data_IF_963636169264
#
_entry.id   IF_963636169264
#
_cell.length_a   1.000
_cell.length_b   1.000
_cell.length_c   1.000
_cell.angle_alpha   90.00
_cell.angle_beta   90.00
_cell.angle_gamma   90.00
#
_symmetry.space_group_name_H-M   'P 1'
#
loop_
_entity.id
_entity.type
_entity.pdbx_description
1 polymer ?
#
# COMPACT_ATOMS: atom_id res chain seq x y z
N UNK A 1 48.46 16.26 -1.20
CA UNK A 1 47.41 16.99 -0.96
C UNK A 1 46.36 16.35 -0.73
N UNK A 2 45.91 15.88 0.39
CA UNK A 2 44.40 15.18 0.61
C UNK A 2 43.15 16.19 0.64
N UNK A 3 42.19 15.89 -0.21
CA UNK A 3 41.33 16.78 -0.42
C UNK A 3 40.73 16.89 0.78
N UNK A 4 40.71 18.19 0.74
CA UNK A 4 40.09 18.85 2.20
C UNK A 4 38.89 18.65 2.77
N UNK A 5 37.90 17.96 1.40
CA UNK A 5 36.86 18.02 1.62
C UNK A 5 36.06 16.28 1.74
N UNK A 6 37.16 15.48 2.08
CA UNK A 6 37.03 13.91 2.56
C UNK A 6 37.95 14.47 4.29
N UNK A 7 38.67 15.02 4.88
CA UNK A 7 39.00 15.37 6.13
C UNK A 7 37.49 16.01 6.87
N UNK A 8 37.37 17.05 6.30
CA UNK A 8 35.48 17.89 6.43
C UNK A 8 34.46 16.55 6.74
N UNK A 9 34.45 15.87 5.77
CA UNK A 9 33.20 14.46 5.58
C UNK A 9 33.08 14.43 6.96
N UNK A 10 34.74 13.37 7.50
CA UNK A 10 34.94 12.34 8.23
C UNK A 10 35.07 12.98 9.51
N UNK A 11 35.12 14.12 9.68
CA UNK A 11 34.94 15.02 10.99
C UNK A 11 33.28 15.15 11.75
N UNK A 12 32.74 15.68 10.34
CA UNK A 12 31.17 15.35 9.98
C UNK A 12 30.39 14.57 10.58
N UNK A 13 30.92 13.33 9.96
CA UNK A 13 30.69 12.00 10.61
C UNK A 13 30.91 11.70 11.93
N UNK A 14 32.18 11.91 12.16
CA UNK A 14 32.11 11.63 13.57
C UNK A 14 32.17 12.20 14.67
N UNK A 15 31.34 13.77 14.38
CA UNK A 15 30.58 15.22 15.30
C UNK A 15 29.06 14.40 15.25
N UNK A 16 28.72 12.87 14.87
CA UNK A 16 27.32 12.63 14.58
C UNK A 16 26.20 12.82 13.03
N UNK A 17 26.84 13.53 12.44
CA UNK A 17 26.72 13.53 10.72
C UNK A 17 25.91 11.95 10.38
N UNK A 18 25.10 12.22 9.97
CA UNK A 18 24.43 10.80 9.23
C UNK A 18 24.34 10.91 8.35
N UNK A 19 25.00 9.78 7.39
CA UNK A 19 25.52 9.45 5.92
C UNK A 19 24.68 8.40 5.44
N UNK A 20 23.87 7.77 6.32
CA UNK A 20 23.19 6.78 5.63
C UNK A 20 22.00 7.58 4.93
N UNK A 21 21.71 7.42 3.15
CA UNK A 21 20.02 7.83 3.11
C UNK A 21 18.91 6.81 3.88
N UNK A 22 18.94 7.91 5.10
CA UNK A 22 17.33 7.73 5.40
C UNK A 22 16.54 7.58 4.68
N UNK A 23 15.68 6.06 4.27
CA UNK A 23 14.98 6.24 3.42
C UNK A 23 14.05 7.70 3.54
N UNK A 24 14.18 8.22 2.33
CA UNK A 24 13.37 9.70 2.82
C UNK A 24 11.90 9.55 3.04
N UNK A 25 11.38 10.34 3.98
CA UNK A 25 9.61 10.55 4.50
C UNK A 25 9.01 9.73 2.71
N UNK A 26 9.69 10.51 2.10
CA UNK A 26 8.96 10.07 0.34
C UNK A 26 9.36 9.27 -0.07
N UNK A 27 10.24 8.50 -0.02
CA UNK A 27 10.46 6.96 -0.38
C UNK A 27 9.44 6.18 0.34
N UNK A 28 9.69 6.03 2.05
CA UNK A 28 8.49 4.70 1.97
C UNK A 28 7.34 5.24 1.91
N UNK A 29 6.08 6.87 1.51
CA UNK A 29 5.25 6.93 1.25
C UNK A 29 4.90 6.64 -0.73
N UNK A 30 6.39 6.22 -1.19
CA UNK A 30 6.52 5.59 -2.64
C UNK A 30 6.43 4.46 -2.52
N UNK A 31 6.86 3.64 -1.38
CA UNK A 31 6.75 2.50 -1.58
C UNK A 31 5.43 1.86 -1.02
N UNK A 32 4.82 2.68 0.17
CA UNK A 32 3.25 2.11 0.49
C UNK A 32 2.07 2.59 -0.70
N UNK A 33 2.38 3.82 -1.56
CA UNK A 33 1.59 4.31 -2.34
C UNK A 33 1.41 2.68 -3.91
N UNK A 34 3.20 2.37 -3.70
CA UNK A 34 3.03 0.89 -4.61
C UNK A 34 2.32 0.17 -4.13
N UNK A 35 2.30 -0.52 -2.51
CA UNK A 35 1.75 -1.51 -1.84
C UNK A 35 -0.04 -1.08 -2.01
N UNK A 36 0.18 -0.48 -1.88
CA UNK A 36 -1.89 0.67 -1.97
C UNK A 36 -2.50 -0.02 -3.59
N UNK A 37 -1.36 0.06 -4.65
CA UNK A 37 -1.63 0.27 -6.17
C UNK A 37 -1.83 -1.84 -6.13
N UNK A 38 -0.61 -2.26 -5.70
CA UNK A 38 -0.50 -3.60 -6.02
C UNK A 38 -1.93 -4.01 -4.90
N UNK A 39 -2.51 -4.12 -3.95
CA UNK A 39 -3.72 -4.64 -3.36
C UNK A 39 -4.94 -4.45 -4.09
N UNK A 40 -5.22 -3.12 -5.07
CA UNK A 40 -6.28 -2.62 -5.05
C UNK A 40 -6.42 -3.22 -6.88
N UNK A 41 -5.37 -3.58 -7.27
CA UNK A 41 -5.12 -4.46 -8.40
C UNK A 41 -5.52 -6.18 -7.91
N UNK A 42 -4.69 -6.46 -7.23
CA UNK A 42 -5.01 -7.48 -6.63
C UNK A 42 -6.83 -8.18 -6.05
N UNK A 43 -7.21 -6.90 -5.87
CA UNK A 43 -9.32 -7.23 -6.00
C UNK A 43 -10.05 -6.94 -6.70
N UNK A 44 -9.35 -6.30 -7.98
CA UNK A 44 -10.10 -5.46 -8.73
C UNK A 44 -11.02 -6.34 -9.84
N UNK A 45 -10.49 -8.00 -9.77
CA UNK A 45 -11.33 -8.95 -10.81
C UNK A 45 -12.45 -9.58 -10.19
N UNK A 46 -12.41 -8.92 -8.49
CA UNK A 46 -13.56 -9.80 -7.97
C UNK A 46 -14.87 -9.03 -7.95
N UNK A 47 -14.48 -7.50 -8.24
CA UNK A 47 -15.65 -6.46 -8.23
C UNK A 47 -16.36 -6.76 -9.88
N UNK A 48 -14.89 -7.39 -10.77
CA UNK A 48 -15.74 -6.85 -12.05
C UNK A 48 -16.34 -8.56 -12.37
N UNK A 49 -16.21 -9.45 -11.55
CA UNK A 49 -16.77 -10.69 -11.94
C UNK A 49 -18.02 -10.71 -11.38
N UNK A 50 -17.96 -10.13 -9.98
CA UNK A 50 -19.57 -9.70 -9.24
C UNK A 50 -20.38 -9.06 -10.26
N UNK A 51 -20.19 -7.77 -11.12
CA UNK A 51 -20.69 -7.02 -11.91
C UNK A 51 -21.25 -7.72 -12.90
N UNK A 52 -20.41 -8.20 -13.44
CA UNK A 52 -20.78 -9.27 -14.67
C UNK A 52 -21.75 -10.14 -14.55
N UNK A 53 -21.53 -11.17 -13.51
CA UNK A 53 -22.63 -12.28 -12.55
C UNK A 53 -23.64 -11.42 -12.63
N UNK A 54 -23.90 -10.48 -12.39
CA UNK A 54 -25.20 -9.42 -11.59
C UNK A 54 -26.26 -9.16 -13.18
N UNK A 55 -24.89 -9.11 -13.89
CA UNK A 55 -25.66 -8.01 -15.55
C UNK A 55 -26.31 -9.43 -16.17
N UNK A 56 -25.33 -10.82 -16.30
CA UNK A 56 -26.24 -12.03 -16.70
C UNK A 56 -27.35 -12.57 -15.80
N UNK A 57 -27.88 -12.22 -15.00
CA UNK A 57 -28.45 -12.12 -14.14
C UNK A 57 -28.59 -13.66 -13.40
N UNK A 58 -27.40 -14.21 -13.51
CA UNK A 58 -27.19 -15.52 -12.81
C UNK A 58 -26.64 -15.37 -11.27
N UNK A 59 -26.67 -16.41 -10.66
CA UNK A 59 -26.16 -16.35 -9.00
C UNK A 59 -24.84 -15.65 -9.08
N UNK A 60 -24.49 -14.59 -7.76
CA UNK A 60 -23.30 -14.18 -8.03
C UNK A 60 -21.75 -15.19 -7.02
N UNK A 61 -20.97 -15.49 -7.16
CA UNK A 61 -19.96 -16.33 -6.52
C UNK A 61 -19.47 -15.69 -5.22
N UNK A 62 -19.51 -14.15 -4.69
CA UNK A 62 -20.05 -13.15 -3.91
C UNK A 62 -21.54 -12.97 -3.09
N UNK A 63 -21.42 -13.40 -1.92
CA UNK A 63 -22.75 -13.04 -1.12
C UNK A 63 -22.61 -11.27 -1.22
N UNK A 64 -23.82 -10.76 -0.85
CA UNK A 64 -24.19 -9.36 -0.74
C UNK A 64 -23.13 -8.35 0.20
N UNK A 65 -23.22 -9.29 1.53
CA UNK A 65 -22.33 -8.78 2.75
C UNK A 65 -20.45 -9.03 2.24
N UNK A 66 -20.10 -10.23 1.74
CA UNK A 66 -18.65 -10.45 0.86
C UNK A 66 -18.61 -9.15 0.11
N UNK A 67 -19.06 -9.27 -0.75
CA UNK A 67 -19.54 -7.55 -2.02
C UNK A 67 -19.07 -6.39 -1.28
N UNK A 68 -20.37 -6.05 -0.01
CA UNK A 68 -20.18 -4.70 0.68
C UNK A 68 -18.46 -4.59 1.39
N UNK A 69 -17.67 -5.54 1.88
CA UNK A 69 -16.68 -5.74 2.83
C UNK A 69 -15.71 -5.53 1.68
N UNK A 70 -15.77 -5.73 0.37
CA UNK A 70 -14.49 -5.92 -0.39
C UNK A 70 -14.70 -4.29 -1.06
N UNK A 71 -15.85 -4.02 -1.33
CA UNK A 71 -15.68 -2.44 -1.66
C UNK A 71 -16.02 -1.39 -0.61
N UNK A 72 -16.11 -1.69 0.93
CA UNK A 72 -15.25 -1.60 2.21
C UNK A 72 -13.93 -1.41 2.16
N UNK A 73 -13.16 -2.44 2.01
CA UNK A 73 -11.96 -2.52 1.49
C UNK A 73 -11.19 -1.78 0.64
N UNK A 74 -11.95 -1.73 -0.84
CA UNK A 74 -10.82 -1.20 -1.81
C UNK A 74 -10.99 0.82 -1.58
N UNK A 75 -11.81 0.87 -0.68
CA UNK A 75 -12.31 2.28 -0.15
C UNK A 75 -11.19 2.76 0.84
N UNK A 76 -11.36 1.78 2.16
CA UNK A 76 -10.14 2.17 2.96
C UNK A 76 -8.52 2.17 2.23
N UNK A 77 -8.16 1.58 1.02
CA UNK A 77 -6.92 1.24 0.06
C UNK A 77 -6.85 2.77 -0.31
N UNK A 78 -7.91 3.28 -0.86
CA UNK A 78 -7.59 4.66 -1.52
C UNK A 78 -7.95 5.84 -0.62
N UNK A 79 -8.21 5.49 0.68
CA UNK A 79 -8.38 6.76 1.64
C UNK A 79 -7.29 6.53 2.07
N UNK A 80 -6.36 5.82 2.49
CA UNK A 80 -5.54 5.40 3.56
C UNK A 80 -3.77 6.75 3.46
N UNK A 81 -3.78 6.69 2.00
CA UNK A 81 -2.74 7.80 1.53
C UNK A 81 -3.05 9.09 1.70
N UNK A 82 -4.77 9.72 2.24
CA UNK A 82 -4.75 10.90 2.81
C UNK A 82 -5.12 11.14 3.88
N UNK A 83 -4.73 9.87 4.72
CA UNK A 83 -4.78 9.94 6.09
C UNK A 83 -3.57 10.70 7.04
N UNK A 84 -3.92 11.27 8.18
CA UNK A 84 -2.53 11.54 9.21
C UNK A 84 -1.26 10.31 9.23
N UNK A 85 -2.14 8.93 9.52
CA UNK A 85 -1.22 7.52 9.87
C UNK A 85 -0.25 7.48 8.87
N UNK A 86 -0.59 7.40 7.52
CA UNK A 86 0.17 7.05 6.05
C UNK A 86 1.86 8.47 6.60
N UNK A 87 2.93 7.05 6.22
CA UNK A 87 2.70 6.35 5.56
C UNK A 87 3.21 5.25 6.37
N UNK A 88 3.03 5.21 7.65
CA UNK A 88 3.01 3.68 8.64
C UNK A 88 2.51 2.74 8.53
N UNK A 89 3.23 1.49 8.33
CA UNK A 89 2.69 0.59 7.81
C UNK A 89 1.86 -0.38 8.70
N UNK A 90 1.48 -0.05 9.86
CA UNK A 90 1.04 -0.66 10.73
C UNK A 90 -0.53 -0.16 10.64
N UNK A 91 -0.74 1.05 10.10
CA UNK A 91 -2.29 1.24 9.65
C UNK A 91 -2.13 1.00 8.67
N UNK A 92 -1.95 0.30 7.64
CA UNK A 92 -2.40 -0.45 6.27
C UNK A 92 -3.74 -1.24 6.85
N UNK A 93 -4.93 -0.68 5.57
CA UNK A 93 -6.06 -1.77 5.74
C UNK A 93 -5.87 -2.80 6.17
N UNK A 94 -6.65 -3.94 6.38
CA UNK A 94 -6.69 -5.56 6.13
C UNK A 94 -7.49 -5.52 5.44
N UNK A 95 -7.07 -6.85 4.76
CA UNK A 95 -8.25 -7.64 3.72
C UNK A 95 -8.64 -8.15 4.40
N UNK A 96 -10.01 -8.64 3.75
CA UNK A 96 -10.73 -9.46 4.82
C UNK A 96 -10.52 -10.80 4.36
N UNK A 97 -10.81 -12.09 5.07
CA UNK A 97 -10.12 -13.18 5.56
C UNK A 97 -10.70 -13.88 4.13
N UNK A 98 -11.88 -13.99 3.86
CA UNK A 98 -12.43 -14.59 2.84
C UNK A 98 -12.24 -14.54 0.98
N UNK A 99 -11.30 -13.45 0.94
CA UNK A 99 -10.43 -12.86 -0.13
C UNK A 99 -9.32 -13.92 -0.10
N UNK A 100 -8.70 -14.24 0.52
CA UNK A 100 -7.32 -15.42 -0.01
C UNK A 100 -8.27 -16.43 -0.14
N UNK A 101 -9.10 -16.94 0.22
CA UNK A 101 -10.35 -18.41 -0.70
C UNK A 101 -10.33 -17.97 -1.88
N UNK A 102 -10.61 -16.90 -2.67
CA UNK A 102 -10.97 -16.62 -3.72
C UNK A 102 -9.99 -16.85 -4.78
N UNK A 103 -9.97 -17.76 -5.99
CA UNK A 103 -9.16 -18.54 -6.92
C UNK A 103 -9.71 -16.83 -8.07
N UNK A 104 -8.74 -16.65 -9.02
CA UNK A 104 -9.03 -16.42 -10.34
C UNK A 104 -9.24 -17.46 -11.51
#
# INVERSE_FOLDING_TARGET
>A
MGNKDWVLYLEWVADGGQTLPKSTAEEAAMEERRWRDLELQGVAWLRERHRDQKELGGDTTLTADQYGELLTYMQRLRDWPQSDSFPDASNRPVAPDWIKDQAQ
#
